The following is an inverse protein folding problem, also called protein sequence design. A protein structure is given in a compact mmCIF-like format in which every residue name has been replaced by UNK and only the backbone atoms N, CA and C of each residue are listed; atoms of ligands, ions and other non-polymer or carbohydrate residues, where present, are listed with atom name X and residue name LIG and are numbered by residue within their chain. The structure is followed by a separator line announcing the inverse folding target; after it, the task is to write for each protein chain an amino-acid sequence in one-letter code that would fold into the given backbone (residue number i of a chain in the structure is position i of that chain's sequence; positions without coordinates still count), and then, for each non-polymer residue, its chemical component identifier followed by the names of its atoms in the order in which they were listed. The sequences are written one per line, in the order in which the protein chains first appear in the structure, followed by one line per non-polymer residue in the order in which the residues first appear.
data_IF_290886144352
#
_entry.id   IF_290886144352
#
_cell.length_a   1.000
_cell.length_b   1.000
_cell.length_c   1.000
_cell.angle_alpha   90.00
_cell.angle_beta   90.00
_cell.angle_gamma   90.00
#
_symmetry.space_group_name_H-M   'P 1'
#
loop_
_entity.id
_entity.type
_entity.pdbx_description
1 polymer ?
#
# COMPACT_ATOMS: atom_id res chain seq x y z
N UNK A 1 68.75 10.79 30.18
CA UNK A 1 68.36 11.68 30.48
C UNK A 1 66.61 12.12 29.54
N UNK A 2 65.90 11.43 30.49
CA UNK A 2 64.29 11.96 30.72
C UNK A 2 64.09 12.11 29.48
N UNK A 3 62.92 10.95 29.88
CA UNK A 3 62.16 10.40 28.83
C UNK A 3 60.81 11.66 28.89
N UNK A 4 59.73 11.52 27.31
CA UNK A 4 58.32 11.87 27.50
C UNK A 4 58.20 11.66 26.47
N UNK A 5 57.39 10.86 26.59
CA UNK A 5 55.98 10.43 25.01
C UNK A 5 55.09 9.65 25.89
N UNK A 6 54.34 9.97 26.53
CA UNK A 6 52.74 8.98 27.01
C UNK A 6 51.72 9.86 27.06
N UNK A 7 51.39 10.12 25.61
CA UNK A 7 50.02 10.96 25.74
C UNK A 7 49.31 9.64 24.75
N UNK A 8 48.60 9.15 25.48
CA UNK A 8 47.50 8.11 25.55
C UNK A 8 46.47 8.66 24.49
N UNK A 9 45.88 7.71 23.52
CA UNK A 9 45.15 8.04 22.33
C UNK A 9 44.31 8.09 23.24
N UNK A 10 43.03 8.61 23.91
CA UNK A 10 41.23 9.02 23.69
C UNK A 10 41.00 8.80 22.83
N UNK A 11 40.79 7.72 22.30
CA UNK A 11 39.52 7.37 21.10
C UNK A 11 38.30 8.24 21.91
N UNK A 12 38.05 8.97 20.86
CA UNK A 12 36.80 9.95 21.41
C UNK A 12 35.74 8.32 20.56
N UNK A 13 35.01 8.40 21.95
CA UNK A 13 33.59 7.73 21.67
C UNK A 13 32.55 8.82 20.90
N UNK A 14 32.68 8.63 19.87
CA UNK A 14 30.66 9.15 18.44
C UNK A 14 30.24 9.40 19.67
N UNK A 15 29.66 10.42 20.38
CA UNK A 15 28.91 9.95 21.25
C UNK A 15 27.41 10.05 20.38
N UNK A 16 26.80 8.74 20.53
CA UNK A 16 25.27 8.23 20.14
C UNK A 16 24.45 9.89 20.22
N UNK A 17 24.34 10.64 19.21
CA UNK A 17 23.04 11.82 19.26
C UNK A 17 21.94 10.92 20.13
N UNK A 18 21.26 11.20 21.30
CA UNK A 18 20.05 10.66 21.42
C UNK A 18 19.18 11.72 20.97
N UNK A 19 18.14 11.30 20.14
CA UNK A 19 16.84 12.42 19.88
C UNK A 19 15.52 11.83 20.80
N UNK A 20 14.80 13.21 21.28
CA UNK A 20 13.83 12.58 22.05
C UNK A 20 12.59 13.40 20.96
N UNK A 21 11.45 12.58 20.76
CA UNK A 21 10.00 12.91 20.15
C UNK A 21 9.19 12.52 20.49
N UNK A 22 7.60 13.65 21.08
CA UNK A 22 6.76 12.78 21.40
C UNK A 22 6.37 11.89 21.13
N UNK A 23 6.00 11.60 19.76
CA UNK A 23 5.68 10.82 18.35
C UNK A 23 6.10 10.74 17.28
N UNK A 24 6.44 9.17 17.06
CA UNK A 24 7.75 8.91 15.80
C UNK A 24 6.35 8.23 14.97
N UNK A 25 6.46 8.63 13.84
CA UNK A 25 5.97 7.90 12.59
C UNK A 25 6.82 7.32 11.83
N UNK A 26 6.05 5.82 11.91
CA UNK A 26 7.30 5.14 11.35
C UNK A 26 6.44 4.89 9.36
N UNK A 27 7.29 5.54 8.40
CA UNK A 27 7.14 5.74 7.34
C UNK A 27 6.27 6.53 6.72
N UNK A 28 6.83 7.57 5.22
CA UNK A 28 6.41 8.45 4.56
C UNK A 28 5.61 8.28 3.50
N UNK A 29 5.08 7.22 3.69
CA UNK A 29 3.92 7.13 2.14
C UNK A 29 2.33 7.90 2.61
N UNK A 30 1.74 7.56 1.75
CA UNK A 30 0.43 8.49 2.21
C UNK A 30 -0.23 8.00 3.68
N UNK A 31 0.09 7.20 4.59
CA UNK A 31 -0.51 6.98 5.86
C UNK A 31 0.36 8.09 6.73
N UNK A 32 1.68 7.79 6.24
CA UNK A 32 2.37 9.05 7.30
C UNK A 32 2.37 10.75 6.85
N UNK A 33 2.31 10.46 5.81
CA UNK A 33 1.86 12.45 5.49
C UNK A 33 0.92 12.65 6.08
N UNK A 34 -0.63 11.63 5.92
CA UNK A 34 -1.70 12.28 6.85
C UNK A 34 -1.80 12.19 8.19
N UNK A 35 -0.73 11.16 8.56
CA UNK A 35 -0.92 11.38 10.09
C UNK A 35 0.24 12.93 10.62
N UNK A 36 1.04 12.81 10.08
CA UNK A 36 2.00 14.28 9.85
C UNK A 36 0.95 15.28 10.05
N UNK A 37 -0.23 15.33 9.06
CA UNK A 37 -0.99 16.77 9.17
C UNK A 37 -2.21 16.72 10.37
N UNK A 38 -2.16 15.46 11.06
CA UNK A 38 -3.29 15.72 11.97
C UNK A 38 -2.38 15.50 13.35
N UNK A 39 -1.16 14.76 13.65
CA UNK A 39 -0.43 15.62 14.56
C UNK A 39 0.12 17.14 14.68
N UNK A 40 -0.08 17.93 13.62
CA UNK A 40 0.72 19.02 13.23
C UNK A 40 -0.79 19.68 13.75
N UNK A 41 -2.53 19.86 13.16
CA UNK A 41 -3.26 20.11 13.48
C UNK A 41 -3.53 19.83 15.08
N UNK A 42 -3.43 18.81 16.00
CA UNK A 42 -3.30 18.92 17.46
C UNK A 42 -2.28 19.52 17.89
N UNK A 43 -0.94 20.21 17.26
CA UNK A 43 -0.25 20.84 18.28
C UNK A 43 0.81 19.59 18.79
N UNK A 44 0.87 17.87 18.34
CA UNK A 44 1.49 17.47 18.67
C UNK A 44 2.78 17.17 18.53
N UNK A 45 4.20 17.52 19.10
CA UNK A 45 5.46 16.73 18.90
C UNK A 45 5.59 16.02 17.54
N UNK A 46 6.17 15.75 16.52
CA UNK A 46 6.39 14.40 16.13
C UNK A 46 7.56 14.24 15.22
N UNK A 47 8.36 13.23 14.91
CA UNK A 47 8.77 13.14 13.58
C UNK A 47 8.42 11.95 12.82
N UNK A 48 8.87 11.70 11.45
CA UNK A 48 8.37 10.70 10.55
C UNK A 48 9.71 10.43 10.02
N UNK A 49 9.95 8.82 10.20
CA UNK A 49 11.07 8.89 9.14
C UNK A 49 10.89 7.74 8.18
N UNK A 50 11.21 7.54 7.02
CA UNK A 50 11.37 7.04 5.98
C UNK A 50 12.70 6.67 5.67
N UNK A 51 13.20 5.18 5.27
CA UNK A 51 13.93 4.60 4.61
C UNK A 51 14.60 5.31 3.67
N UNK A 52 13.50 5.49 2.73
CA UNK A 52 14.28 6.10 1.02
C UNK A 52 13.47 7.29 1.20
N UNK A 53 12.57 7.63 0.19
CA UNK A 53 11.78 9.13 -0.50
C UNK A 53 10.70 8.77 0.38
N UNK A 54 9.71 10.02 0.01
CA UNK A 54 8.93 10.09 0.45
C UNK A 54 8.12 9.40 -0.59
N UNK A 55 6.76 8.54 -0.32
CA UNK A 55 6.02 7.85 -1.41
C UNK A 55 7.06 6.51 -2.40
N UNK A 56 8.34 6.53 -1.63
CA UNK A 56 9.24 5.60 -2.19
C UNK A 56 8.26 4.22 -2.83
N UNK A 57 7.36 3.85 -2.55
CA UNK A 57 6.77 2.70 -2.90
C UNK A 57 5.79 2.52 -3.90
N UNK A 58 5.33 4.16 -4.44
CA UNK A 58 4.54 4.30 -5.31
C UNK A 58 5.91 4.23 -6.84
N UNK A 59 6.87 4.75 -6.93
CA UNK A 59 7.93 4.86 -7.59
C UNK A 59 8.72 3.89 -8.02
N UNK A 60 9.00 3.16 -6.84
CA UNK A 60 9.67 1.29 -7.07
C UNK A 60 8.94 0.52 -7.06
N UNK A 61 8.12 0.44 -6.50
CA UNK A 61 7.03 -1.32 -6.07
C UNK A 61 6.11 -1.06 -7.21
N UNK A 62 6.14 -0.45 -8.29
CA UNK A 62 4.67 -0.36 -9.39
C UNK A 62 5.45 -0.54 -11.20
N UNK A 63 4.61 -0.96 -11.60
CA UNK A 63 5.43 -1.16 -13.24
C UNK A 63 5.06 0.02 -14.16
N UNK A 64 5.96 0.84 -15.09
CA UNK A 64 6.00 1.89 -15.32
C UNK A 64 4.72 2.69 -16.14
N UNK A 65 3.75 1.67 -16.69
CA UNK A 65 2.51 2.06 -17.03
C UNK A 65 1.45 2.30 -15.77
N UNK A 66 1.55 1.79 -14.57
CA UNK A 66 0.78 2.48 -13.42
C UNK A 66 -0.30 3.71 -13.56
N UNK A 67 -1.46 3.50 -13.77
CA UNK A 67 -2.36 4.34 -12.89
C UNK A 67 -2.97 4.01 -11.80
N UNK A 68 -3.31 5.70 -10.95
CA UNK A 68 -4.21 5.28 -9.50
C UNK A 68 -5.38 4.55 -10.06
N UNK A 69 -5.97 3.35 -9.42
CA UNK A 69 -6.84 2.62 -9.32
C UNK A 69 -8.44 3.72 -9.26
N UNK A 70 -8.64 4.94 -8.49
CA UNK A 70 -9.79 6.00 -8.24
C UNK A 70 -8.94 6.69 -9.14
N UNK A 71 -9.91 7.93 -9.16
CA UNK A 71 -9.96 9.34 -10.13
C UNK A 71 -9.84 10.30 -9.35
N UNK A 72 -8.63 11.24 -9.83
CA UNK A 72 -8.34 12.20 -9.35
C UNK A 72 -8.65 13.17 -8.23
N UNK A 73 -10.11 13.35 -8.76
CA UNK A 73 -11.33 13.72 -7.46
C UNK A 73 -11.29 12.72 -5.96
N UNK A 74 -10.86 11.53 -6.45
CA UNK A 74 -11.09 10.58 -4.64
C UNK A 74 -10.35 10.46 -4.52
N UNK A 75 -9.42 10.01 -5.25
CA UNK A 75 -7.48 9.26 -4.68
C UNK A 75 -6.61 10.78 -4.19
N UNK A 76 -7.14 11.38 -3.55
CA UNK A 76 -6.38 12.47 -2.86
C UNK A 76 -6.50 12.99 -1.11
N UNK A 77 -5.69 13.65 -0.73
CA UNK A 77 -6.37 14.81 0.62
C UNK A 77 -6.84 16.04 0.44
N UNK A 78 -7.54 16.27 1.29
CA UNK A 78 -8.27 17.16 1.30
C UNK A 78 -7.29 18.68 1.47
N UNK A 79 -7.72 19.82 0.84
CA UNK A 79 -7.01 20.97 0.59
C UNK A 79 -5.45 21.08 -0.76
N UNK A 80 -5.48 19.68 -1.33
CA UNK A 80 -4.71 19.67 -2.14
C UNK A 80 -5.67 18.92 -3.93
N UNK A 81 -5.34 19.59 -4.85
CA UNK A 81 -6.25 19.13 -5.91
C UNK A 81 -4.62 18.59 -6.82
N UNK A 82 -4.84 17.41 -7.69
CA UNK A 82 -4.21 16.74 -8.67
C UNK A 82 -4.53 17.96 -9.97
N UNK A 83 -3.23 18.15 -10.52
CA UNK A 83 -3.08 19.05 -11.68
C UNK A 83 -3.27 18.24 -13.04
N UNK A 84 -4.96 17.95 -13.06
CA UNK A 84 -5.43 16.48 -13.97
C UNK A 84 -7.20 16.95 -14.24
N UNK A 85 -7.91 16.30 -14.76
CA UNK A 85 -8.85 16.28 -15.28
C UNK A 85 -9.36 15.47 -13.92
N UNK A 86 -10.64 15.93 -13.11
CA UNK A 86 -10.99 15.48 -11.84
C UNK A 86 -11.26 13.86 -12.42
N UNK A 87 -11.81 13.58 -13.12
CA UNK A 87 -12.08 12.51 -13.53
C UNK A 87 -10.92 11.23 -14.23
N UNK A 88 -9.78 11.71 -14.76
CA UNK A 88 -8.45 10.91 -14.93
C UNK A 88 -8.09 10.17 -13.86
N UNK A 89 -7.41 9.51 -14.19
CA UNK A 89 -6.64 8.55 -13.65
C UNK A 89 -4.98 9.13 -13.35
N UNK A 90 -4.47 9.29 -12.13
CA UNK A 90 -3.39 10.09 -11.65
C UNK A 90 -1.67 8.34 -12.16
N UNK A 91 -0.94 9.03 -12.88
CA UNK A 91 -0.02 8.24 -13.12
C UNK A 91 0.91 8.08 -11.58
N UNK A 92 1.32 6.74 -11.93
CA UNK A 92 1.80 6.37 -10.16
C UNK A 92 3.21 7.51 -9.98
N UNK A 93 4.00 8.14 -11.07
CA UNK A 93 5.09 9.07 -10.55
C UNK A 93 4.04 10.73 -10.10
N UNK A 94 3.33 10.99 -10.30
CA UNK A 94 2.22 12.10 -9.87
C UNK A 94 1.36 12.15 -9.07
N UNK A 95 0.84 10.09 -8.56
CA UNK A 95 0.84 9.96 -6.90
C UNK A 95 2.09 10.08 -6.18
N UNK A 96 2.85 10.27 -6.27
CA UNK A 96 4.33 10.38 -5.29
C UNK A 96 4.55 11.96 -5.32
N UNK A 97 4.68 12.22 -6.56
CA UNK A 97 4.99 14.08 -6.67
C UNK A 97 3.92 14.51 -5.69
N UNK A 98 2.98 13.97 -6.13
CA UNK A 98 1.58 14.67 -4.97
C UNK A 98 1.59 14.66 -3.86
N UNK A 99 1.92 13.57 -3.37
CA UNK A 99 2.17 13.37 -2.08
C UNK A 99 3.79 13.84 -1.14
N UNK A 100 4.64 14.10 -1.96
CA UNK A 100 5.90 15.08 -1.52
C UNK A 100 5.55 16.14 -1.68
N UNK A 101 4.65 16.91 -2.59
CA UNK A 101 3.80 18.38 -2.13
C UNK A 101 2.99 18.37 -1.18
N UNK A 102 2.34 17.40 -1.39
CA UNK A 102 1.32 18.10 0.14
C UNK A 102 2.34 17.79 1.34
N UNK A 103 3.15 16.75 1.87
CA UNK A 103 4.25 17.03 2.77
C UNK A 103 4.92 18.41 2.82
N UNK A 104 5.11 19.12 1.52
CA UNK A 104 5.86 20.29 2.01
C UNK A 104 4.90 21.13 2.14
N UNK A 105 4.04 21.05 1.19
CA UNK A 105 2.38 22.01 2.08
C UNK A 105 2.58 22.13 3.44
N UNK A 106 2.56 20.74 4.50
CA UNK A 106 2.42 20.58 5.45
C UNK A 106 3.63 21.18 6.50
N UNK A 107 4.51 21.56 5.65
CA UNK A 107 5.68 21.43 6.42
C UNK A 107 6.05 20.32 7.37
N UNK A 108 5.87 19.14 7.13
CA UNK A 108 6.27 17.73 7.38
C UNK A 108 7.32 17.43 8.31
N UNK A 109 7.50 17.35 9.36
CA UNK A 109 8.80 16.79 9.74
C UNK A 109 9.26 15.32 9.45
N UNK A 110 9.63 15.55 8.74
CA UNK A 110 9.73 13.90 7.65
C UNK A 110 11.66 13.77 7.23
N UNK A 111 12.38 12.91 8.02
CA UNK A 111 13.82 12.45 7.91
C UNK A 111 13.55 11.49 6.88
N UNK A 112 14.15 11.68 5.79
CA UNK A 112 13.89 10.28 4.20
C UNK A 112 15.90 9.98 4.88
N UNK A 113 15.69 8.68 4.50
CA UNK A 113 17.19 7.51 4.13
C UNK A 113 17.50 7.15 5.55
N UNK A 114 16.68 7.39 5.99
CA UNK A 114 16.50 6.80 7.79
C UNK A 114 15.34 5.44 8.27
N UNK A 115 15.99 4.27 8.12
CA UNK A 115 15.33 3.16 8.63
C UNK A 115 15.33 2.99 10.01
N UNK A 116 14.31 2.49 10.15
CA UNK A 116 13.89 1.70 11.61
C UNK A 116 14.14 0.52 11.97
N UNK A 117 14.97 0.00 12.61
CA UNK A 117 15.47 -1.14 12.78
C UNK A 117 14.57 -1.99 13.81
N UNK A 118 14.52 -1.32 15.02
CA UNK A 118 13.93 -2.11 15.92
C UNK A 118 13.53 -0.77 16.83
N UNK A 119 12.20 -1.60 17.85
CA UNK A 119 11.72 -0.66 18.49
C UNK A 119 11.29 -1.32 20.06
N UNK A 120 11.62 -1.12 20.51
CA UNK A 120 10.90 -1.62 22.29
C UNK A 120 10.74 -1.16 23.13
N UNK A 121 10.15 -1.47 24.14
CA UNK A 121 9.54 -0.62 25.49
C UNK A 121 10.69 -0.58 26.51
N UNK A 122 10.66 0.72 26.90
CA UNK A 122 11.31 1.20 27.77
C UNK A 122 10.81 0.57 29.13
N UNK A 123 12.27 0.34 30.21
CA UNK A 123 11.84 -0.74 31.35
C UNK A 123 11.93 0.28 32.77
N UNK A 124 12.91 1.73 32.46
CA UNK A 124 12.63 2.58 33.56
C UNK A 124 11.76 4.00 33.43
N UNK A 125 11.70 3.94 32.57
CA UNK A 125 11.07 5.59 31.87
C UNK A 125 9.82 4.84 30.71
N UNK A 126 8.87 5.61 30.57
CA UNK A 126 7.91 6.04 29.94
C UNK A 126 7.97 5.87 28.07
N UNK A 127 8.00 5.53 27.57
CA UNK A 127 7.64 5.11 25.69
C UNK A 127 8.59 4.17 25.82
N UNK A 128 9.27 4.43 23.94
CA UNK A 128 10.38 3.27 23.59
C UNK A 128 11.39 3.98 23.30
N UNK A 129 12.31 2.99 23.27
CA UNK A 129 14.03 3.14 22.57
C UNK A 129 13.36 2.59 21.39
N UNK A 130 13.90 3.66 19.88
CA UNK A 130 13.66 2.98 19.09
C UNK A 130 15.11 3.38 18.52
N UNK A 131 15.80 1.92 18.02
CA UNK A 131 16.97 1.99 17.00
C UNK A 131 16.77 1.95 15.45
N UNK A 132 17.60 2.97 14.91
CA UNK A 132 17.58 3.26 13.52
C UNK A 132 19.01 3.26 12.71
N UNK A 133 18.92 3.62 11.46
CA UNK A 133 20.55 3.81 10.76
C UNK A 133 21.27 4.57 10.85
N UNK A 134 20.73 5.62 11.96
CA UNK A 134 20.89 7.27 11.84
C UNK A 134 21.61 7.48 13.74
N UNK A 135 21.15 6.10 14.41
CA UNK A 135 21.28 6.34 15.71
C UNK A 135 20.20 5.93 16.51
N UNK A 136 19.72 6.73 17.72
CA UNK A 136 18.93 5.99 18.75
C UNK A 136 18.19 7.33 19.05
N UNK A 137 16.23 6.99 18.95
CA UNK A 137 15.38 8.11 19.53
C UNK A 137 14.74 7.64 20.10
N UNK A 138 13.93 8.14 21.18
CA UNK A 138 13.40 8.17 22.35
C UNK A 138 12.25 8.82 21.83
N UNK A 139 11.12 7.89 21.79
CA UNK A 139 9.68 8.36 21.37
C UNK A 139 8.79 7.97 22.61
N UNK A 140 7.57 8.71 22.93
CA UNK A 140 6.40 8.41 24.26
C UNK A 140 5.59 7.49 23.26
N UNK A 141 5.13 7.84 22.20
CA UNK A 141 4.45 6.91 21.20
C UNK A 141 5.42 6.54 19.99
N UNK A 142 4.56 5.71 19.22
CA UNK A 142 4.85 5.59 17.82
C UNK A 142 3.65 5.08 17.01
N UNK A 143 3.96 5.29 16.23
CA UNK A 143 2.69 5.09 14.46
C UNK A 143 3.48 4.28 13.72
N UNK A 144 3.11 3.51 13.53
CA UNK A 144 3.62 2.19 12.37
C UNK A 144 2.59 2.54 11.37
N UNK A 145 3.29 3.05 9.95
CA UNK A 145 2.93 3.34 8.99
C UNK A 145 3.12 3.50 7.90
N UNK A 146 3.89 2.09 7.75
CA UNK A 146 4.41 1.17 6.37
C UNK A 146 3.84 0.74 5.46
N UNK A 147 2.81 0.74 5.61
CA UNK A 147 1.25 0.01 4.65
C UNK A 147 1.22 -0.96 4.78
N UNK A 148 0.90 -1.58 3.63
CA UNK A 148 0.42 -3.24 3.45
C UNK A 148 1.61 -4.11 2.53
N UNK A 149 1.99 -3.52 1.78
CA UNK A 149 3.29 -4.11 0.50
C UNK A 149 4.42 -4.21 1.32
N UNK A 150 4.70 -4.90 2.35
CA UNK A 150 5.75 -4.84 2.40
C UNK A 150 6.74 -5.81 2.10
N UNK A 151 6.15 -6.95 1.97
CA UNK A 151 7.04 -8.23 1.25
C UNK A 151 5.94 -8.60 0.39
N UNK A 152 6.52 -9.01 -0.60
CA UNK A 152 6.39 -9.95 -1.81
C UNK A 152 6.15 -11.70 -1.51
N UNK A 153 4.94 -12.14 -1.81
CA UNK A 153 4.47 -13.33 -1.89
C UNK A 153 4.60 -14.13 -2.99
N UNK A 154 5.93 -15.02 -2.98
CA UNK A 154 6.00 -15.99 -3.80
C UNK A 154 5.83 -17.80 -3.22
N UNK A 155 4.26 -18.24 -4.16
CA UNK A 155 4.10 -19.14 -3.36
C UNK A 155 5.24 -20.12 -3.35
N UNK A 156 4.55 -21.26 -1.90
CA UNK A 156 6.12 -22.25 -1.95
C UNK A 156 6.21 -23.02 -2.69
N UNK A 157 5.09 -23.15 -4.02
CA UNK A 157 4.60 -24.03 -5.20
C UNK A 157 5.36 -23.79 -6.30
N UNK A 158 6.14 -22.71 -5.97
CA UNK A 158 7.11 -21.83 -7.05
C UNK A 158 7.86 -23.17 -7.92
N UNK A 159 7.84 -23.74 -9.32
CA UNK A 159 9.30 -24.11 -9.55
C UNK A 159 10.43 -24.03 -9.25
N UNK A 160 11.41 -24.61 -9.11
CA UNK A 160 12.79 -24.34 -8.83
C UNK A 160 13.32 -24.68 -10.53
N UNK A 161 13.23 -23.74 -11.35
CA UNK A 161 13.86 -24.13 -12.50
C UNK A 161 14.57 -22.84 -13.07
N UNK A 162 16.04 -22.37 -12.81
CA UNK A 162 16.69 -21.74 -13.49
C UNK A 162 16.79 -21.26 -14.85
N UNK A 163 16.48 -21.30 -15.60
CA UNK A 163 16.11 -20.87 -16.92
C UNK A 163 14.99 -20.18 -16.89
N UNK A 164 13.73 -20.46 -15.95
CA UNK A 164 12.48 -19.30 -16.21
C UNK A 164 12.31 -17.89 -15.58
N UNK A 165 12.16 -17.04 -16.38
CA UNK A 165 12.50 -16.25 -15.25
C UNK A 165 10.89 -15.94 -14.11
N UNK A 166 11.66 -15.64 -13.32
CA UNK A 166 10.64 -15.49 -12.05
C UNK A 166 10.66 -14.00 -11.24
N UNK A 167 9.20 -13.48 -11.28
CA UNK A 167 9.49 -12.06 -10.85
C UNK A 167 7.93 -11.56 -10.34
N UNK A 168 8.19 -11.38 -8.66
CA UNK A 168 6.42 -10.53 -8.46
C UNK A 168 6.22 -9.65 -9.27
N UNK A 169 5.11 -9.06 -9.25
CA UNK A 169 4.87 -7.76 -9.51
C UNK A 169 5.51 -6.71 -9.24
N UNK A 170 5.32 -6.78 -7.62
CA UNK A 170 6.44 -5.58 -7.07
C UNK A 170 7.91 -4.96 -8.03
N UNK A 171 7.99 -5.89 -8.56
CA UNK A 171 9.43 -6.06 -9.65
C UNK A 171 9.43 -6.12 -10.89
N UNK A 172 8.20 -6.11 -11.06
CA UNK A 172 7.84 -5.97 -12.73
C UNK A 172 7.74 -4.39 -12.93
N UNK A 173 8.26 -4.18 -14.26
CA UNK A 173 8.35 -2.60 -14.20
C UNK A 173 7.35 -2.73 -16.12
N UNK A 174 7.62 -3.36 -17.29
CA UNK A 174 7.55 -3.11 -18.16
C UNK A 174 7.51 -4.32 -19.28
N UNK A 175 7.16 -4.93 -20.29
CA UNK A 175 7.14 -6.48 -21.18
C UNK A 175 8.93 -6.27 -21.44
N UNK A 176 9.75 -5.39 -21.85
CA UNK A 176 10.80 -5.19 -22.32
C UNK A 176 11.85 -6.27 -21.06
N UNK A 177 11.25 -6.27 -19.98
CA UNK A 177 12.37 -6.53 -18.87
C UNK A 177 11.81 -8.63 -18.57
N UNK A 178 11.05 -8.85 -19.38
CA UNK A 178 10.56 -10.48 -19.69
C UNK A 178 11.43 -11.15 -21.07
N UNK A 179 12.07 -11.99 -20.90
CA UNK A 179 12.73 -12.59 -21.90
C UNK A 179 11.87 -13.26 -23.24
N UNK A 180 12.10 -12.71 -24.11
CA UNK A 180 11.28 -13.61 -25.07
C UNK A 180 10.46 -14.48 -25.02
N UNK A 181 9.31 -15.46 -25.17
CA UNK A 181 8.28 -16.02 -25.49
C UNK A 181 7.16 -16.10 -24.81
N UNK A 182 6.17 -17.17 -24.06
CA UNK A 182 4.83 -16.33 -23.57
C UNK A 182 5.36 -16.14 -21.90
N UNK A 183 4.66 -15.79 -21.18
CA UNK A 183 4.78 -15.59 -19.85
C UNK A 183 2.93 -16.41 -19.04
N UNK A 184 3.41 -17.05 -18.26
CA UNK A 184 2.23 -17.13 -17.11
C UNK A 184 2.44 -15.83 -16.21
N UNK A 185 1.01 -15.01 -15.92
CA UNK A 185 0.45 -14.77 -14.85
C UNK A 185 -0.37 -15.28 -14.03
N UNK A 186 0.52 -15.09 -12.68
CA UNK A 186 0.04 -16.18 -11.70
C UNK A 186 -1.08 -15.36 -10.41
N UNK A 187 -2.30 -15.15 -10.86
CA UNK A 187 -2.88 -13.96 -9.94
C UNK A 187 -4.18 -12.96 -10.50
N UNK A 188 -5.42 -12.87 -10.35
CA UNK A 188 -5.89 -11.99 -11.54
C UNK A 188 -6.59 -10.76 -10.77
N UNK A 189 -5.82 -10.48 -9.80
CA UNK A 189 -6.24 -8.88 -9.00
C UNK A 189 -5.85 -8.15 -9.90
N UNK A 190 -6.10 -6.36 -9.18
CA UNK A 190 -5.77 -5.49 -10.54
C UNK A 190 -3.97 -5.57 -10.80
N UNK A 191 -3.42 -6.34 -10.06
CA UNK A 191 -2.18 -6.17 -10.39
C UNK A 191 -1.82 -7.33 -11.85
N UNK A 192 -1.98 -8.35 -11.63
CA UNK A 192 -2.28 -9.56 -12.48
C UNK A 192 -2.78 -9.12 -14.04
N UNK A 193 -4.13 -8.72 -13.89
CA UNK A 193 -4.84 -8.27 -15.13
C UNK A 193 -4.67 -7.26 -15.77
N UNK A 194 -3.64 -6.09 -14.94
CA UNK A 194 -3.23 -4.72 -15.68
C UNK A 194 -2.14 -5.46 -16.56
N UNK A 195 -0.79 -6.25 -15.83
CA UNK A 195 0.22 -6.65 -16.55
C UNK A 195 -0.14 -7.76 -17.56
N UNK A 196 -1.32 -8.51 -17.26
CA UNK A 196 -1.71 -9.62 -18.31
C UNK A 196 -2.06 -8.78 -19.80
N UNK A 197 -2.59 -8.21 -19.58
CA UNK A 197 -3.62 -6.83 -20.12
C UNK A 197 -1.93 -6.31 -21.48
N UNK A 198 -1.37 -5.33 -20.78
CA UNK A 198 -0.14 -5.15 -21.08
C UNK A 198 0.93 -6.10 -21.80
N UNK A 199 1.35 -7.19 -21.12
CA UNK A 199 1.87 -7.75 -22.12
C UNK A 199 1.57 -8.70 -23.22
N UNK A 200 0.13 -8.68 -23.17
CA UNK A 200 -0.48 -9.25 -24.52
C UNK A 200 -0.61 -7.97 -25.23
N UNK A 201 -0.71 -7.01 -25.19
CA UNK A 201 -0.61 -5.72 -26.18
C UNK A 201 0.69 -5.28 -26.47
N UNK A 202 1.69 -5.89 -25.83
CA UNK A 202 2.81 -5.84 -26.08
C UNK A 202 3.50 -6.70 -26.75
N UNK A 203 2.33 -7.61 -27.34
CA UNK A 203 2.59 -8.86 -28.82
C UNK A 203 3.59 -10.33 -27.80
N UNK A 204 3.23 -10.03 -26.30
CA UNK A 204 3.72 -11.67 -26.18
C UNK A 204 2.21 -12.58 -26.09
N UNK A 205 2.58 -13.96 -25.68
CA UNK A 205 1.63 -14.81 -25.56
C UNK A 205 1.39 -14.90 -23.81
N UNK A 206 0.09 -14.57 -23.36
CA UNK A 206 -0.45 -14.82 -22.28
C UNK A 206 -1.11 -15.77 -21.58
N UNK A 207 -0.67 -16.06 -20.75
CA UNK A 207 -1.64 -17.42 -19.88
C UNK A 207 -2.03 -16.60 -18.43
N UNK A 208 -2.55 -16.34 -18.25
CA UNK A 208 -3.62 -15.71 -16.85
C UNK A 208 -3.93 -16.57 -15.91
N UNK A 209 -3.80 -17.17 -14.77
CA UNK A 209 -4.30 -17.97 -13.89
C UNK A 209 -5.34 -17.12 -12.98
N UNK A 210 -6.25 -17.53 -12.81
CA UNK A 210 -7.57 -16.69 -12.32
C UNK A 210 -7.89 -17.63 -11.49
N UNK A 211 -8.11 -17.19 -10.09
CA UNK A 211 -8.91 -17.58 -8.52
C UNK A 211 -10.29 -16.60 -8.53
N UNK A 212 -10.56 -16.65 -7.61
CA UNK A 212 -11.71 -16.42 -7.19
C UNK A 212 -11.47 -14.53 -6.56
N UNK A 213 -12.47 -13.54 -7.28
CA UNK A 213 -11.99 -12.75 -7.42
C UNK A 213 -13.70 -11.47 -7.77
N UNK A 214 -13.65 -10.73 -7.05
CA UNK A 214 -14.90 -9.51 -7.22
C UNK A 214 -13.86 -8.53 -8.43
N UNK A 215 -15.09 -8.03 -9.46
CA UNK A 215 -14.79 -7.46 -11.09
C UNK A 215 -16.01 -6.36 -10.67
N UNK A 216 -15.67 -5.23 -10.18
CA UNK A 216 -17.04 -4.52 -10.14
C UNK A 216 -17.09 -3.70 -11.53
N UNK A 217 -17.70 -3.17 -12.16
CA UNK A 217 -17.59 -2.36 -12.98
C UNK A 217 -16.97 -0.98 -12.85
N UNK A 218 -16.47 -0.46 -13.86
CA UNK A 218 -15.48 0.62 -13.46
C UNK A 218 -16.29 2.00 -13.66
N UNK A 219 -17.22 2.28 -14.40
CA UNK A 219 -18.39 3.28 -14.49
C UNK A 219 -20.32 2.36 -15.06
N UNK A 220 -20.92 3.22 -14.08
CA UNK A 220 -22.22 2.48 -14.33
C UNK A 220 -23.13 3.90 -14.45
N UNK A 221 -23.99 4.25 -15.03
CA UNK A 221 -24.94 5.46 -15.21
C UNK A 221 -24.21 6.77 -15.30
N UNK A 222 -22.95 7.11 -16.23
CA UNK A 222 -22.33 8.18 -16.40
C UNK A 222 -21.63 8.26 -14.78
N UNK A 223 -21.42 7.17 -13.66
CA UNK A 223 -20.49 7.20 -12.62
C UNK A 223 -19.74 6.28 -12.39
N UNK A 224 -18.62 6.81 -12.03
CA UNK A 224 -17.51 6.11 -11.47
C UNK A 224 -17.43 5.03 -10.22
N UNK A 225 -17.07 3.79 -10.28
CA UNK A 225 -17.24 3.06 -9.39
C UNK A 225 -16.90 3.51 -8.17
N UNK A 226 -15.67 4.28 -7.50
CA UNK A 226 -15.40 5.21 -6.43
C UNK A 226 -16.82 6.26 -5.89
N UNK A 227 -17.22 6.20 -6.68
CA UNK A 227 -18.79 7.40 -6.25
C UNK A 227 -20.08 6.12 -6.40
N UNK A 228 -20.11 5.27 -6.85
CA UNK A 228 -21.31 3.95 -6.52
C UNK A 228 -20.74 3.69 -4.94
N UNK A 229 -19.02 3.35 -4.64
CA UNK A 229 -18.50 2.95 -3.31
C UNK A 229 -19.00 4.19 -2.11
N UNK A 230 -19.07 5.06 -2.43
CA UNK A 230 -19.28 6.27 -1.86
C UNK A 230 -20.69 6.32 -1.40
N UNK A 231 -21.64 6.54 -2.08
CA UNK A 231 -23.18 6.92 -1.97
C UNK A 231 -24.15 5.51 -1.59
N UNK A 232 -23.30 4.60 -2.09
CA UNK A 232 -23.99 2.96 -1.08
C UNK A 232 -23.16 2.46 0.47
N UNK A 233 -22.56 3.50 0.52
CA UNK A 233 -21.53 3.35 2.13
C UNK A 233 -20.87 2.43 2.01
N UNK A 234 -20.20 1.80 0.76
CA UNK A 234 -19.52 0.88 0.93
C UNK A 234 -17.39 1.21 1.72
N UNK A 235 -17.65 2.48 1.52
CA UNK A 235 -16.16 2.85 1.54
C UNK A 235 -15.99 3.01 3.25
N UNK A 236 -17.54 2.79 4.07
CA UNK A 236 -17.25 2.86 5.43
C UNK A 236 -17.71 1.50 6.02
N UNK A 237 -18.01 0.39 5.05
CA UNK A 237 -18.36 -0.58 5.58
C UNK A 237 -16.67 -1.59 6.98
N UNK A 238 -17.19 -1.62 7.78
CA UNK A 238 -16.35 -1.81 9.33
C UNK A 238 -15.75 -3.24 9.02
N UNK A 239 -16.22 -4.20 8.33
CA UNK A 239 -15.52 -5.58 8.43
C UNK A 239 -15.96 -6.25 7.11
N UNK A 240 -14.97 -6.99 6.35
CA UNK A 240 -15.44 -7.40 5.13
C UNK A 240 -16.99 -8.86 5.50
N UNK A 241 -17.70 -8.96 3.97
CA UNK A 241 -18.69 -9.75 4.24
C UNK A 241 -18.35 -11.16 4.64
N UNK A 242 -18.85 -12.23 4.91
CA UNK A 242 -18.75 -13.38 5.46
C UNK A 242 -18.14 -14.22 4.32
N UNK A 243 -17.05 -14.43 4.34
CA UNK A 243 -16.08 -15.49 3.28
C UNK A 243 -15.40 -14.98 2.07
N UNK A 244 -15.33 -13.30 2.38
CA UNK A 244 -14.67 -12.37 1.59
C UNK A 244 -13.73 -11.77 1.95
N UNK A 245 -12.94 -12.34 3.33
CA UNK A 245 -11.62 -11.49 3.82
C UNK A 245 -10.20 -11.15 2.73
N UNK A 246 -10.39 -12.25 1.73
CA UNK A 246 -9.42 -12.24 1.06
C UNK A 246 -9.97 -12.17 0.04
N UNK A 247 -11.35 -11.57 -0.95
CA UNK A 247 -11.51 -11.13 -2.24
C UNK A 247 -10.66 -10.44 -2.79
N UNK A 248 -10.47 -10.64 -4.15
CA UNK A 248 -9.31 -9.67 -4.76
C UNK A 248 -10.26 -9.26 -5.67
N UNK A 249 -9.53 -7.79 -5.94
CA UNK A 249 -10.55 -7.16 -6.86
C UNK A 249 -9.71 -6.52 -8.00
N UNK A 250 -10.41 -6.76 -9.43
CA UNK A 250 -9.73 -6.68 -10.54
C UNK A 250 -10.50 -5.53 -11.55
N UNK A 251 -9.70 -4.52 -10.90
CA UNK A 251 -10.11 -3.42 -11.37
C UNK A 251 -8.97 -1.98 -12.21
N UNK A 252 -8.89 -1.35 -13.11
CA UNK A 252 -8.34 -0.61 -13.69
C UNK A 252 -8.39 0.57 -14.09
N UNK A 253 -7.61 2.10 -13.86
CA UNK A 253 -7.33 2.88 -14.36
C UNK A 253 -6.81 3.24 -15.48
N UNK A 254 -6.03 2.29 -16.13
CA UNK A 254 -5.32 2.49 -17.11
C UNK A 254 -6.47 2.54 -18.48
N UNK A 255 -5.91 3.63 -19.49
CA UNK A 255 -7.00 3.84 -20.86
C UNK A 255 -8.03 4.66 -20.50
N UNK A 256 -7.54 5.38 -19.40
CA UNK A 256 -9.06 6.33 -18.82
C UNK A 256 -10.04 5.56 -17.89
N UNK A 257 -9.45 4.08 -17.58
CA UNK A 257 -10.43 3.30 -16.74
C UNK A 257 -11.50 2.74 -17.84
N UNK A 258 -11.74 1.32 -17.36
CA UNK A 258 -12.29 0.09 -18.01
C UNK A 258 -12.58 -0.78 -17.42
N UNK A 259 -13.92 -1.39 -17.37
CA UNK A 259 -14.42 -2.16 -16.48
C UNK A 259 -13.37 -3.48 -16.45
N UNK A 260 -12.68 -4.60 -16.10
CA UNK A 260 -12.03 -5.81 -16.29
C UNK A 260 -13.10 -6.86 -16.62
N UNK A 261 -13.20 -7.52 -17.72
CA UNK A 261 -14.26 -8.52 -18.54
C UNK A 261 -12.75 -9.64 -18.46
N UNK A 262 -12.98 -10.53 -17.86
CA UNK A 262 -12.23 -12.01 -18.56
C UNK A 262 -12.75 -12.00 -19.79
N UNK A 263 -13.99 -12.48 -20.25
CA UNK A 263 -13.79 -12.59 -21.55
C UNK A 263 -13.64 -11.97 -22.41
N UNK A 264 -13.33 -10.54 -22.50
CA UNK A 264 -13.17 -9.82 -23.28
C UNK A 264 -11.06 -9.96 -23.45
N UNK A 265 -10.76 -10.06 -22.23
CA UNK A 265 -9.26 -10.47 -22.18
C UNK A 265 -8.89 -11.84 -22.80
N UNK A 266 -9.70 -12.60 -22.81
CA UNK A 266 -9.59 -14.21 -23.65
C UNK A 266 -9.89 -14.10 -25.55
N UNK A 267 -11.13 -13.01 -26.01
CA UNK A 267 -10.91 -12.49 -26.67
C UNK A 267 -9.88 -11.75 -27.16
N UNK A 268 -9.12 -10.88 -26.68
CA UNK A 268 -7.69 -10.00 -26.98
C UNK A 268 -7.00 -11.43 -27.22
N UNK A 269 -6.72 -12.71 -26.95
CA UNK A 269 -5.76 -13.82 -27.12
C UNK A 269 -4.95 -14.26 -25.65
N UNK A 270 -5.19 -13.75 -24.58
CA UNK A 270 -5.60 -13.98 -23.30
C UNK A 270 -5.93 -15.60 -22.84
N UNK A 271 -4.92 -16.42 -22.64
CA UNK A 271 -5.45 -17.48 -22.22
C UNK A 271 -5.95 -17.58 -20.76
N UNK A 272 -7.18 -17.96 -20.37
CA UNK A 272 -7.46 -18.19 -18.90
C UNK A 272 -7.43 -19.20 -18.63
N UNK A 273 -6.84 -19.66 -17.72
CA UNK A 273 -6.53 -20.70 -16.52
C UNK A 273 -7.43 -20.98 -15.22
N UNK A 274 -7.64 -21.97 -14.64
CA UNK A 274 -8.01 -21.72 -13.40
C UNK A 274 -7.24 -21.78 -12.34
N UNK A 275 -7.27 -21.58 -10.81
CA UNK A 275 -5.89 -21.47 -10.00
C UNK A 275 -5.08 -22.24 -10.25
N UNK A 276 -3.70 -21.73 -10.23
CA UNK A 276 -2.60 -22.45 -10.41
C UNK A 276 -2.08 -23.34 -8.54
N UNK A 277 -2.79 -25.09 -9.14
CA UNK A 277 -2.06 -26.08 -7.90
C UNK A 277 -1.03 -26.16 -7.71
N UNK A 278 -0.05 -26.38 -8.95
CA UNK A 278 1.15 -27.31 -8.58
C UNK A 278 2.13 -26.75 -9.81
N UNK A 279 3.66 -27.05 -9.79
CA UNK A 279 4.60 -27.07 -10.87
C UNK A 279 5.38 -28.26 -10.33
N UNK A 280 5.19 -29.29 -11.55
CA UNK A 280 5.93 -30.63 -11.44
C UNK A 280 6.65 -30.81 -12.70
N UNK A 281 8.01 -31.29 -12.46
CA UNK A 281 8.96 -32.10 -13.93
C UNK A 281 8.38 -30.75 -15.54
N UNK A 282 8.72 -29.61 -15.37
CA UNK A 282 7.69 -28.63 -15.86
C UNK A 282 6.66 -28.59 -16.27
N UNK A 283 6.02 -28.71 -15.55
CA UNK A 283 4.16 -28.75 -16.25
C UNK A 283 3.84 -28.18 -14.74
N UNK A 284 3.06 -27.17 -14.98
CA UNK A 284 2.11 -26.56 -14.27
C UNK A 284 0.61 -27.21 -14.56
N UNK A 285 0.17 -27.33 -13.46
CA UNK A 285 -0.84 -27.76 -13.16
C UNK A 285 -2.37 -26.38 -12.29
N UNK A 286 -3.29 -26.83 -13.01
CA UNK A 286 -4.60 -25.72 -12.28
C UNK A 286 -5.72 -26.88 -12.19
N UNK A 287 -6.26 -25.63 -11.21
CA UNK A 287 -7.89 -26.08 -10.81
C UNK A 287 -9.03 -26.02 -12.09
N UNK A 288 -10.01 -27.02 -11.90
CA UNK A 288 -11.10 -26.80 -12.69
C UNK A 288 -11.71 -26.13 -12.79
N UNK A 289 -11.54 -24.52 -11.54
CA UNK A 289 -12.55 -23.46 -11.18
C UNK A 289 -12.51 -22.72 -11.72
N UNK A 290 -12.00 -22.35 -12.73
CA UNK A 290 -12.19 -21.28 -13.90
C UNK A 290 -13.57 -20.62 -13.82
N UNK A 291 -14.27 -21.51 -14.48
CA UNK A 291 -16.17 -21.43 -14.57
C UNK A 291 -16.22 -20.40 -13.31
N UNK A 292 -16.78 -20.88 -12.56
CA UNK A 292 -16.84 -20.56 -11.03
C UNK A 292 -16.36 -19.63 -10.57
N UNK A 293 -14.90 -19.16 -11.01
CA UNK A 293 -14.21 -18.28 -10.99
C UNK A 293 -15.02 -16.77 -11.33
N UNK A 294 -15.52 -17.08 -12.72
CA UNK A 294 -15.77 -15.97 -13.73
C UNK A 294 -17.14 -15.77 -13.14
N UNK A 295 -18.10 -17.05 -13.31
CA UNK A 295 -19.19 -16.35 -12.43
C UNK A 295 -19.54 -15.73 -11.32
N UNK A 296 -18.69 -16.03 -10.34
CA UNK A 296 -18.55 -15.17 -8.84
C UNK A 296 -18.25 -13.70 -9.36
N UNK A 297 -17.08 -13.58 -10.19
CA UNK A 297 -16.72 -12.35 -10.07
C UNK A 297 -17.98 -11.66 -11.20
N UNK A 298 -18.77 -12.29 -12.01
CA UNK A 298 -20.20 -11.70 -12.75
C UNK A 298 -21.35 -11.66 -11.86
N UNK A 299 -21.39 -12.48 -10.29
CA UNK A 299 -22.47 -11.83 -9.66
C UNK A 299 -21.70 -10.99 -8.70
N UNK A 300 -20.75 -10.29 -8.45
CA UNK A 300 -20.41 -9.24 -7.97
C UNK A 300 -20.69 -8.19 -8.74
N UNK A 301 -20.19 -8.23 -10.16
CA UNK A 301 -20.37 -7.29 -11.29
C UNK A 301 -22.73 -6.63 -11.16
N UNK A 302 -22.82 -7.75 -11.10
CA UNK A 302 -24.50 -7.56 -11.50
C UNK A 302 -24.92 -7.00 -9.75
N UNK A 303 -24.34 -7.69 -8.92
CA UNK A 303 -24.33 -7.20 -7.50
C UNK A 303 -24.72 -5.65 -7.43
N UNK A 304 -23.47 -5.03 -7.69
CA UNK A 304 -23.57 -3.45 -7.65
C UNK A 304 -24.53 -2.69 -8.41
N UNK A 305 -24.88 -3.31 -10.08
CA UNK A 305 -25.23 -2.62 -10.69
C UNK A 305 -26.99 -2.36 -10.12
N UNK A 306 -27.24 -3.32 -9.04
CA UNK A 306 -28.53 -3.73 -8.56
C UNK A 306 -29.34 -2.47 -7.54
N UNK A 307 -27.98 -2.71 -7.15
CA UNK A 307 -27.70 -1.67 -5.49
C UNK A 307 -27.53 -0.01 -6.31
N UNK A 308 -26.87 0.22 -7.42
CA UNK A 308 -27.04 1.52 -8.14
C UNK A 308 -28.82 1.57 -7.73
N UNK A 309 -28.90 0.96 -9.22
CA UNK A 309 -30.49 0.92 -9.63
C UNK A 309 -31.36 0.87 -8.45
N UNK A 310 -31.39 0.57 -7.74
CA UNK A 310 -32.57 1.13 -6.10
C UNK A 310 -31.72 1.98 -5.36
N UNK A 311 -30.75 2.07 -5.41
CA UNK A 311 -29.65 3.87 -4.95
C UNK A 311 -30.74 4.84 -5.90
N UNK A 312 -30.65 4.43 -7.42
CA UNK A 312 -31.52 5.52 -8.08
C UNK A 312 -32.67 6.12 -8.06
N UNK A 313 -33.86 4.94 -8.32
CA UNK A 313 -34.73 5.01 -7.79
C UNK A 313 -35.09 5.69 -6.43
N UNK A 314 -34.65 4.88 -5.55
CA UNK A 314 -35.09 5.46 -3.63
C UNK A 314 -34.89 6.95 -3.93
N UNK A 315 -33.67 7.66 -4.51
CA UNK A 315 -33.37 9.04 -4.30
C UNK A 315 -34.13 9.80 -5.53
N UNK A 316 -34.78 9.07 -6.32
CA UNK A 316 -35.24 10.46 -7.45
C UNK A 316 -33.98 10.53 -8.25
N UNK A 317 -33.08 9.74 -8.64
CA UNK A 317 -31.78 10.51 -9.09
C UNK A 317 -32.30 10.39 -10.77
N UNK A 318 -31.96 11.25 -11.47
CA UNK A 318 -31.89 11.62 -12.63
C UNK A 318 -30.25 11.57 -13.31
N UNK A 319 -30.23 10.33 -13.38
CA UNK A 319 -29.15 8.97 -14.21
C UNK A 319 -29.56 8.50 -15.29
N UNK A 320 -28.73 8.59 -16.68
CA UNK A 320 -29.03 7.34 -17.75
C UNK A 320 -29.56 6.12 -17.47
N UNK A 321 -29.99 5.33 -18.06
CA UNK A 321 -30.57 3.95 -18.03
C UNK A 321 -28.84 3.74 -18.99
N UNK A 322 -28.87 2.26 -18.51
CA UNK A 322 -27.65 1.62 -19.20
C UNK A 322 -28.01 0.16 -19.44
N UNK A 323 -29.14 -0.59 -19.93
CA UNK A 323 -29.72 -2.07 -19.72
C UNK A 323 -28.23 -2.99 -20.65
N UNK A 324 -27.67 -2.29 -21.39
CA UNK A 324 -26.55 -2.70 -21.98
C UNK A 324 -25.61 -3.56 -20.82
N UNK A 325 -25.32 -2.94 -20.05
CA UNK A 325 -24.45 -3.25 -18.87
C UNK A 325 -24.48 -4.44 -18.34
N UNK A 326 -25.67 -5.48 -18.60
CA UNK A 326 -26.42 -6.17 -17.95
C UNK A 326 -26.33 -7.61 -19.11
N UNK A 327 -25.05 -6.84 -20.42
CA UNK A 327 -25.18 -8.15 -21.45
C UNK A 327 -23.14 -8.50 -21.31
N UNK A 328 -23.08 -9.93 -21.32
CA UNK A 328 -22.02 -10.30 -20.96
C UNK A 328 -21.94 -10.84 -22.32
N UNK A 329 -20.34 -10.86 -22.47
CA UNK A 329 -19.91 -11.36 -23.91
C UNK A 329 -19.99 -12.88 -23.86
N UNK A 330 -20.19 -13.65 -24.87
CA UNK A 330 -20.04 -15.23 -24.80
C UNK A 330 -18.97 -15.71 -23.92
N UNK A 331 -19.09 -16.97 -23.63
CA UNK A 331 -18.66 -17.78 -22.67
C UNK A 331 -16.71 -18.18 -23.67
N UNK A 332 -16.01 -18.03 -23.55
CA UNK A 332 -14.61 -18.33 -24.13
C UNK A 332 -14.34 -19.87 -24.05
N UNK A 333 -13.70 -20.57 -25.30
CA UNK A 333 -13.84 -21.76 -25.16
C UNK A 333 -12.89 -22.55 -23.97
N UNK A 334 -11.93 -21.92 -23.22
CA UNK A 334 -11.12 -22.12 -21.98
C UNK A 334 -12.02 -22.39 -20.83
N UNK A 335 -13.78 -21.97 -20.97
CA UNK A 335 -14.42 -22.05 -20.02
C UNK A 335 -15.06 -23.62 -20.08
N UNK A 336 -15.50 -23.87 -21.52
CA UNK A 336 -15.71 -25.25 -21.73
C UNK A 336 -14.84 -26.55 -21.72
N UNK A 337 -13.63 -26.08 -22.18
CA UNK A 337 -12.83 -26.86 -22.51
C UNK A 337 -11.43 -26.34 -21.51
N UNK A 338 -11.34 -26.56 -20.23
CA UNK A 338 -10.41 -25.46 -19.45
C UNK A 338 -8.54 -26.36 -19.62
N UNK A 339 -8.42 -25.41 -19.80
CA UNK A 339 -6.55 -26.41 -19.88
C UNK A 339 -6.10 -26.50 -18.22
N UNK A 340 -6.08 -28.12 -18.06
CA UNK A 340 -5.68 -28.47 -16.77
C UNK A 340 -4.06 -28.00 -16.14
N UNK A 341 -3.49 -29.14 -17.35
CA UNK A 341 -2.15 -28.84 -17.73
C UNK A 341 -1.80 -27.85 -18.30
N UNK A 342 -0.29 -27.28 -18.25
CA UNK A 342 0.53 -26.62 -19.25
C UNK A 342 1.57 -26.91 -19.10
N UNK A 343 2.84 -27.90 -20.10
CA UNK A 343 3.85 -27.97 -20.33
C UNK A 343 5.04 -26.62 -20.61
N UNK A 344 5.39 -25.91 -19.61
CA UNK A 344 6.11 -24.36 -19.82
C UNK A 344 6.92 -24.72 -21.03
N UNK A 345 7.56 -26.03 -20.96
CA UNK A 345 8.97 -25.39 -22.28
C UNK A 345 8.03 -25.82 -23.24
N UNK A 346 6.87 -27.12 -23.85
CA UNK A 346 6.21 -26.45 -25.10
C UNK A 346 5.75 -25.54 -25.10
N UNK A 347 4.90 -24.96 -24.34
CA UNK A 347 3.82 -23.53 -24.73
C UNK A 347 4.59 -22.28 -24.63
N UNK A 348 6.22 -22.50 -24.80
CA UNK A 348 7.19 -21.57 -24.83
C UNK A 348 7.24 -20.26 -23.87
N UNK A 349 6.79 -21.27 -22.84
CA UNK A 349 6.77 -20.03 -20.99
C UNK A 349 8.19 -19.92 -20.81
N UNK A 350 8.29 -18.59 -20.65
CA UNK A 350 9.84 -18.39 -20.47
C UNK A 350 9.88 -17.14 -19.50
N UNK A 351 8.87 -17.01 -18.31
CA UNK A 351 8.63 -16.34 -17.16
C UNK A 351 7.10 -16.83 -16.74
N UNK A 352 7.37 -16.24 -15.24
CA UNK A 352 6.42 -16.23 -14.35
C UNK A 352 6.38 -15.04 -13.66
N UNK A 353 5.00 -13.90 -13.65
CA UNK A 353 4.83 -12.90 -13.24
C UNK A 353 3.71 -13.48 -11.75
N UNK A 354 4.39 -13.19 -10.55
CA UNK A 354 3.71 -13.52 -9.59
C UNK A 354 2.84 -12.52 -9.15
N UNK A 355 1.84 -12.22 -9.75
CA UNK A 355 0.93 -11.52 -9.01
C UNK A 355 -0.52 -11.56 -7.54
N UNK A 356 0.83 -12.33 -6.49
CA UNK A 356 0.27 -13.03 -5.59
C UNK A 356 0.38 -12.34 -4.10
N UNK A 357 0.55 -11.15 -4.04
CA UNK A 357 0.06 -10.24 -3.08
C UNK A 357 1.34 -10.12 -2.22
N UNK A 358 1.13 -9.52 -0.89
CA UNK A 358 1.96 -9.07 -0.18
C UNK A 358 1.64 -9.94 1.23
N UNK A 359 2.14 -9.69 2.11
CA UNK A 359 2.42 -9.74 3.42
C UNK A 359 3.12 -8.53 3.98
N UNK A 360 2.87 -8.24 5.61
CA UNK A 360 3.25 -7.22 6.34
C UNK A 360 4.54 -8.24 7.12
N UNK A 361 5.25 -7.29 7.65
CA UNK A 361 6.32 -7.74 8.45
C UNK A 361 7.17 -6.67 9.56
N UNK A 362 6.53 -7.11 10.83
CA UNK A 362 6.63 -6.22 11.75
C UNK A 362 7.75 -6.65 13.07
N UNK A 363 8.58 -7.58 12.46
CA UNK A 363 9.52 -8.00 13.01
C UNK A 363 10.59 -7.41 14.00
N UNK A 364 10.61 -6.10 13.41
CA UNK A 364 11.65 -4.93 13.89
C UNK A 364 10.72 -4.09 15.51
N UNK A 365 9.50 -4.54 15.72
CA UNK A 365 8.77 -4.00 16.85
C UNK A 365 8.38 -4.95 17.66
N UNK A 366 9.28 -4.57 18.64
CA UNK A 366 9.61 -6.01 19.46
C UNK A 366 8.51 -5.40 21.04
N UNK A 367 7.25 -5.24 20.79
CA UNK A 367 6.24 -5.34 21.76
C UNK A 367 5.17 -6.11 22.21
N UNK A 368 4.37 -5.76 22.82
CA UNK A 368 3.53 -6.94 23.02
C UNK A 368 1.54 -6.52 22.60
N UNK A 369 1.86 -6.04 21.19
CA UNK A 369 1.10 -5.45 20.29
C UNK A 369 0.01 -6.78 18.88
N UNK A 370 0.75 -8.23 19.61
CA UNK A 370 0.62 -8.76 18.12
C UNK A 370 -0.34 -9.76 19.12
N UNK A 371 -1.08 -10.85 18.31
CA UNK A 371 -1.88 -11.95 18.61
C UNK A 371 -0.99 -12.89 18.39
N UNK A 372 -1.73 -14.32 19.10
CA UNK A 372 -0.98 -15.67 18.40
C UNK A 372 -0.25 -16.00 16.58
N UNK A 373 -1.24 -15.50 15.84
CA UNK A 373 -0.68 -15.29 14.48
C UNK A 373 -0.14 -13.95 13.79
N UNK A 374 0.99 -13.27 14.98
CA UNK A 374 1.39 -12.46 14.69
C UNK A 374 0.65 -11.49 13.80
N UNK A 375 -0.85 -10.92 14.10
CA UNK A 375 -1.54 -10.30 13.61
C UNK A 375 -1.57 -9.17 14.52
N UNK A 376 -1.47 -7.52 14.13
CA UNK A 376 -1.70 -6.55 15.24
C UNK A 376 -3.15 -6.38 16.11
N UNK A 377 -2.69 -6.00 17.14
CA UNK A 377 -4.15 -6.37 18.38
C UNK A 377 -4.13 -4.80 18.66
N UNK A 378 -5.62 -4.63 17.97
CA UNK A 378 -5.85 -3.30 17.96
C UNK A 378 -7.41 -2.82 17.78
N UNK A 379 -7.75 -1.58 17.68
CA UNK A 379 -9.29 -1.25 17.76
C UNK A 379 -9.08 0.02 17.06
N UNK A 380 -9.54 -0.10 15.90
CA UNK A 380 -9.67 1.36 15.42
C UNK A 380 -7.76 2.04 14.86
N UNK A 381 -6.80 0.99 14.82
CA UNK A 381 -5.53 1.65 14.93
C UNK A 381 -5.27 1.74 16.32
N UNK A 382 -5.93 2.11 17.13
CA UNK A 382 -5.34 1.86 18.35
C UNK A 382 -4.50 0.50 19.00
N UNK A 383 -3.27 0.53 19.32
CA UNK A 383 -2.82 -0.83 19.59
C UNK A 383 -3.54 -1.53 21.16
N UNK A 384 -3.72 -2.93 21.66
CA UNK A 384 -3.71 -2.89 22.84
C UNK A 384 -2.71 -2.81 23.98
N UNK A 385 -1.65 -2.39 23.22
CA UNK A 385 0.03 -1.64 24.10
C UNK A 385 -0.09 -0.59 23.80
N UNK A 386 0.07 0.53 25.05
CA UNK A 386 0.01 1.89 25.39
C UNK A 386 1.17 2.81 24.33
N UNK A 387 0.64 3.45 23.59
CA UNK A 387 1.64 4.18 22.85
C UNK A 387 1.79 3.74 21.46
N UNK A 388 1.38 2.24 20.89
CA UNK A 388 1.54 1.84 19.74
C UNK A 388 -0.10 2.05 19.25
N UNK A 389 0.38 2.89 17.55
CA UNK A 389 -0.24 2.69 16.60
C UNK A 389 -0.19 2.14 15.65
N UNK A 390 -1.34 1.44 14.60
CA UNK A 390 -1.13 1.31 13.04
C UNK A 390 -2.36 1.90 12.12
N UNK A 391 -1.31 2.31 11.60
CA UNK A 391 -2.19 3.05 10.20
C UNK A 391 -1.86 2.67 9.01
N UNK A 392 -2.97 2.71 7.53
CA UNK A 392 -2.99 2.10 6.54
C UNK A 392 -2.88 0.61 6.19
N UNK A 393 -3.18 0.25 7.39
CA UNK A 393 -3.39 -1.38 6.86
C UNK A 393 -5.20 -1.89 6.33
N UNK A 394 -5.61 -2.78 5.78
CA UNK A 394 -6.28 -2.90 4.91
C UNK A 394 -7.72 -3.43 6.31
N UNK A 395 -8.57 -3.04 5.98
CA UNK A 395 -9.65 -2.94 6.94
C UNK A 395 -9.74 -2.54 8.83
N UNK A 396 -8.63 -1.76 8.50
CA UNK A 396 -8.04 -1.02 10.02
C UNK A 396 -9.07 -0.59 10.56
N UNK A 397 -10.21 0.11 10.30
CA UNK A 397 -11.50 0.56 10.25
C UNK A 397 -13.04 0.45 10.14
N UNK A 398 -11.70 0.74 8.35
CA UNK A 398 -13.10 0.31 7.15
C UNK A 398 -12.86 -0.02 6.05
N UNK A 399 -13.43 -0.42 5.11
CA UNK A 399 -13.23 -0.82 3.86
C UNK A 399 -12.00 0.22 2.80
N UNK A 400 -11.88 1.59 3.02
CA UNK A 400 -11.63 2.71 2.73
C UNK A 400 -9.75 2.27 3.35
N UNK A 401 -9.67 1.77 4.41
CA UNK A 401 -7.98 2.29 5.06
C UNK A 401 -6.84 1.87 4.82
N UNK A 402 -6.94 1.06 3.63
CA UNK A 402 -5.15 1.23 3.30
C UNK A 402 -5.35 2.33 1.77
N UNK A 403 -6.46 2.84 1.60
CA UNK A 403 -6.66 3.97 0.14
C UNK A 403 -6.64 5.16 0.50
N UNK A 404 -5.66 5.97 -0.26
CA UNK A 404 -4.87 7.24 0.08
C UNK A 404 -6.52 8.03 0.81
N UNK A 405 -7.81 8.49 -0.03
CA UNK A 405 -8.94 9.06 0.66
C UNK A 405 -9.01 8.38 2.37
N UNK A 406 -9.08 7.41 2.23
CA UNK A 406 -9.61 6.04 3.54
C UNK A 406 -8.70 6.32 4.74
N UNK A 407 -7.39 6.77 4.04
CA UNK A 407 -6.23 6.48 5.40
C UNK A 407 -6.12 8.07 6.03
N UNK A 408 -6.98 8.93 5.30
CA UNK A 408 -6.87 10.63 6.06
C UNK A 408 -8.03 10.46 7.45
N UNK A 409 -9.07 9.42 7.20
CA UNK A 409 -9.84 9.51 8.17
C UNK A 409 -9.49 9.00 9.57
N UNK A 410 -8.77 7.43 8.96
CA UNK A 410 -7.93 7.00 10.39
C UNK A 410 -6.79 7.44 10.96
N UNK A 411 -6.12 8.38 9.73
CA UNK A 411 -4.70 9.03 10.71
C UNK A 411 -5.59 9.94 11.53
N UNK A 412 -6.44 10.63 11.49
CA UNK A 412 -7.33 11.74 12.15
C UNK A 412 -8.08 10.88 13.73
N UNK A 413 -8.66 10.03 13.58
CA UNK A 413 -8.78 9.05 14.45
C UNK A 413 -7.97 8.76 15.58
N UNK A 414 -6.63 8.44 14.97
CA UNK A 414 -5.94 8.24 15.72
C UNK A 414 -4.89 9.58 16.35
N UNK A 415 -5.00 10.56 15.75
CA UNK A 415 -4.26 11.81 16.16
C UNK A 415 -5.44 12.53 17.27
N UNK A 416 -6.45 12.36 16.88
CA UNK A 416 -7.59 12.68 18.24
C UNK A 416 -7.24 12.29 19.07
N UNK A 417 -6.96 10.53 19.36
CA UNK A 417 -6.98 9.99 20.34
C UNK A 417 -5.33 10.23 20.99
N UNK A 418 -4.38 10.58 20.25
CA UNK A 418 -2.97 11.05 20.41
C UNK A 418 -3.01 12.35 21.10
N UNK A 419 -4.03 13.32 21.18
CA UNK A 419 -4.08 14.70 21.31
C UNK A 419 -4.75 14.94 22.57
N UNK A 420 -5.80 13.39 22.88
CA UNK A 420 -6.52 13.75 23.91
C UNK A 420 -5.77 12.95 25.44
N UNK A 421 -4.80 12.19 24.87
CA UNK A 421 -3.67 11.58 25.84
C UNK A 421 -2.22 12.77 26.29
N UNK A 422 -2.05 13.00 25.21
CA UNK A 422 -1.08 14.62 25.45
C UNK A 422 -1.86 15.57 26.20
N UNK A 423 -2.63 16.09 25.97
CA UNK A 423 -3.71 17.01 26.73
C UNK A 423 -3.63 16.57 28.59
N UNK A 424 -4.31 15.51 28.80
CA UNK A 424 -4.04 14.38 29.68
C UNK A 424 -3.11 14.40 30.76
N UNK A 425 -1.97 13.97 30.12
CA UNK A 425 -0.65 13.84 30.95
C UNK A 425 -0.24 15.57 31.04
N UNK A 426 -0.51 15.99 30.38
CA UNK A 426 -0.13 17.64 30.62
C UNK A 426 -0.85 18.54 31.67
N UNK A 427 -1.72 17.91 31.81
CA UNK A 427 -2.47 18.33 32.65
C UNK A 427 -1.51 17.62 34.17
N UNK A 428 -1.72 16.32 34.61
CA UNK A 428 -1.19 15.85 35.54
C UNK A 428 0.08 16.77 36.08
N UNK A 429 1.07 17.05 35.11
CA UNK A 429 2.26 17.49 35.27
C UNK A 429 2.60 19.32 35.93
N UNK A 430 1.49 19.79 35.72
CA UNK A 430 1.52 21.32 36.28
C UNK A 430 2.14 21.93 35.27
N UNK A 431 2.52 21.72 33.68
CA UNK A 431 3.28 21.89 33.11
C UNK A 431 2.85 22.62 31.78
N UNK A 432 1.64 23.21 32.10
CA UNK A 432 1.11 23.71 30.55
C UNK A 432 1.72 25.51 30.48
N UNK A 433 2.71 25.91 31.61
CA UNK A 433 2.88 26.89 31.24
C UNK A 433 4.70 26.95 30.89
N UNK A 434 5.34 25.35 30.92
CA UNK A 434 6.61 25.04 30.39
C UNK A 434 6.11 24.43 28.74
N UNK A 435 5.44 23.65 28.43
CA UNK A 435 5.33 23.12 27.05
C UNK A 435 5.14 24.33 25.66
N UNK A 436 4.77 25.09 26.47
CA UNK A 436 5.18 26.44 25.45
C UNK A 436 6.05 26.87 24.76
N UNK A 437 7.26 27.36 25.88
CA UNK A 437 8.05 27.71 25.72
C UNK A 437 9.21 26.87 25.13
N UNK A 438 9.31 25.56 25.30
CA UNK A 438 9.72 24.45 25.13
C UNK A 438 9.89 24.08 23.47
N UNK A 439 8.34 23.72 23.04
CA UNK A 439 7.34 23.60 21.86
C UNK A 439 8.28 24.83 20.67
N UNK A 440 8.18 26.23 20.89
CA UNK A 440 8.84 26.80 20.21
C UNK A 440 10.57 27.26 20.43
N UNK A 441 11.04 26.47 21.27
CA UNK A 441 12.50 26.59 20.89
C UNK A 441 13.06 24.78 20.27
N UNK A 442 12.25 23.86 20.68
CA UNK A 442 12.16 22.16 19.83
C UNK A 442 11.70 22.73 18.20
N UNK A 443 10.90 22.92 18.07
CA UNK A 443 10.41 23.41 16.41
C UNK A 443 12.11 24.44 15.58
N UNK A 444 12.88 25.10 16.26
CA UNK A 444 13.37 25.99 15.76
C UNK A 444 14.92 24.99 15.53
N UNK A 445 15.08 24.29 16.47
CA UNK A 445 16.53 23.25 16.47
C UNK A 445 15.83 21.95 15.53
N UNK A 446 14.89 21.07 15.35
CA UNK A 446 14.27 20.22 14.29
C UNK A 446 14.79 20.54 13.39
N UNK A 447 14.08 21.76 12.66
CA UNK A 447 14.31 22.44 11.33
C UNK A 447 15.78 22.71 11.01
N UNK A 448 16.58 23.23 12.01
CA UNK A 448 18.26 23.29 11.49
C UNK A 448 19.01 22.54 11.49
N UNK A 449 18.36 21.53 12.35
CA UNK A 449 19.42 20.35 12.16
C UNK A 449 19.28 19.35 11.02
N UNK A 450 18.00 19.09 10.45
CA UNK A 450 17.73 18.40 9.15
C UNK A 450 18.36 19.12 8.11
N UNK A 451 19.34 20.62 7.97
CA UNK A 451 20.11 21.06 7.10
C UNK A 451 21.41 20.13 7.17
N UNK A 452 21.84 20.17 8.26
CA UNK A 452 22.87 19.68 8.33
C UNK A 452 23.13 18.28 8.30
N UNK A 453 22.17 17.40 7.79
CA UNK A 453 22.21 15.92 7.20
C UNK A 453 22.31 15.92 5.73
N UNK A 454 22.26 16.97 5.03
CA UNK A 454 22.40 16.68 3.28
C UNK A 454 23.83 17.29 3.43
N UNK A 455 24.65 17.54 4.40
CA UNK A 455 25.82 18.45 4.08
C UNK A 455 27.14 17.10 3.54
N UNK A 456 26.81 15.81 4.51
CA UNK A 456 27.65 14.93 4.65
C UNK A 456 27.97 13.86 3.68
N UNK A 457 27.69 13.91 2.71
CA UNK A 457 27.37 12.91 1.66
C UNK A 457 27.62 13.37 0.12
N UNK A 458 28.84 14.61 0.23
CA UNK A 458 29.37 14.94 -1.24
C UNK A 458 30.82 15.12 -1.51
N UNK A 459 31.09 13.98 -1.07
CA UNK A 459 32.80 13.29 -0.85
C UNK A 459 33.12 12.65 -2.03
N UNK A 460 33.68 13.00 -3.24
CA UNK A 460 34.54 12.05 -4.18
C UNK A 460 34.22 10.67 -4.32
N UNK A 461 34.08 10.80 -5.67
CA UNK A 461 34.53 9.85 -7.15
C UNK A 461 34.92 10.66 -8.23
N UNK A 462 36.07 10.28 -8.27
CA UNK A 462 37.30 10.62 -9.23
C UNK A 462 36.51 8.97 -10.18
#
# INVERSE_FOLDING_TARGET
MTDLNQVAGQKRQEGIIEKTTDTLVVGAGQAGVAMSEHLSTHGVPHLVLESKRIAEAWRTCRWDSLVANGPAWHDRFPGLEFDHDPDEFVPKEQVADYLEAYAEKINAPICTGVEVKKVVRNTDRSGFTVETSAGVIQAERVVVATGPFQRSVIPTIAPQDDKLTQIHSAKYRNPEQLPDGAVLVVGAGSSGVQIADELERAGKKVYLSVGPHDRPPRAYRNRDYCWWLGVLGEWDAEAPKAGREHVTIAVSGTRGGHTVDFRNLAQQGITLVGMTKSFQDGVATFLPDLADNLAQGDENYLSLLDAADAYVARNSLDLPEEPEARNFLPDPECLTHPLLELNLAEAGVTAIVWATGYTVDFSWLKVDAFDANDKPKHQRGVSSEPGIYFLGLPWLSRRGSSFIWGVWHDAKHIADHIGIQHKYLAYRDGSQRQLKTDQEKNFDRGCKDSQAWKVGNTGETE
#
